data_IF_105412561207
#
_entry.id   IF_105412561207
#
_cell.length_a   1.000
_cell.length_b   1.000
_cell.length_c   1.000
_cell.angle_alpha   90.00
_cell.angle_beta   90.00
_cell.angle_gamma   90.00
#
_symmetry.space_group_name_H-M   'P 1'
#
loop_
_entity.id
_entity.type
_entity.pdbx_description
1 polymer ?
#
# COMPACT_ATOMS: atom_id res chain seq x y z
N UNK A 1 -9.59 0.53 -3.52
CA UNK A 1 -8.19 0.61 -2.21
C UNK A 1 -7.96 1.70 -2.34
N UNK A 2 -7.97 1.85 -1.05
CA UNK A 2 -7.65 3.49 -0.25
C UNK A 2 -7.09 3.19 0.89
N UNK A 3 -5.74 4.64 1.33
CA UNK A 3 -5.72 4.37 2.64
C UNK A 3 -6.21 6.01 2.97
N UNK A 4 -6.43 5.68 4.79
CA UNK A 4 -7.65 7.01 5.09
C UNK A 4 -6.80 7.26 5.89
N UNK A 5 -6.84 9.15 5.99
CA UNK A 5 -7.19 9.80 7.36
C UNK A 5 -8.20 10.05 7.98
N UNK A 6 -8.19 9.94 9.28
CA UNK A 6 -9.43 10.10 9.78
C UNK A 6 -9.21 11.26 11.25
N UNK A 7 -9.47 12.08 11.77
CA UNK A 7 -9.95 12.50 13.14
C UNK A 7 -9.67 11.36 13.98
N UNK A 8 -9.20 11.71 15.12
CA UNK A 8 -9.05 10.52 16.34
C UNK A 8 -10.91 10.99 17.39
N UNK A 9 -10.96 12.22 17.20
CA UNK A 9 -12.48 12.26 18.43
C UNK A 9 -13.48 12.22 17.88
N UNK A 10 -13.37 12.13 16.54
CA UNK A 10 -14.94 12.04 15.98
C UNK A 10 -15.19 11.26 14.83
N UNK A 11 -14.27 10.37 14.19
CA UNK A 11 -13.32 10.01 12.96
C UNK A 11 -14.16 10.57 11.55
N UNK A 12 -14.10 11.79 11.57
CA UNK A 12 -14.17 13.08 10.39
C UNK A 12 -13.14 12.21 9.05
N UNK A 13 -13.66 12.50 7.79
CA UNK A 13 -12.41 12.31 7.08
C UNK A 13 -11.79 13.09 6.58
N UNK A 14 -10.77 12.99 7.35
CA UNK A 14 -9.24 14.07 6.95
C UNK A 14 -8.71 14.24 5.43
N UNK A 15 -8.27 12.54 4.90
CA UNK A 15 -8.10 13.22 4.03
C UNK A 15 -8.22 11.48 3.20
N UNK A 16 -8.84 11.23 1.93
CA UNK A 16 -8.54 9.49 1.19
C UNK A 16 -7.38 9.73 -0.07
N UNK A 17 -6.50 8.67 0.37
CA UNK A 17 -5.93 8.31 -1.13
C UNK A 17 -5.84 7.38 -1.47
N UNK A 18 -6.59 7.70 -2.62
CA UNK A 18 -6.89 6.02 -3.86
C UNK A 18 -5.54 5.52 -3.99
N UNK A 19 -4.72 4.12 -3.72
CA UNK A 19 -3.93 3.55 -4.37
C UNK A 19 -4.45 2.28 -4.71
N UNK A 20 -4.55 2.48 -6.41
CA UNK A 20 -4.98 0.85 -6.73
C UNK A 20 -4.14 0.64 -8.33
N UNK A 21 -4.09 -0.68 -8.32
CA UNK A 21 -3.54 -0.95 -9.02
C UNK A 21 -3.88 -0.66 -9.90
N UNK A 22 -2.99 -0.24 -11.51
CA UNK A 22 -3.44 0.08 -12.70
C UNK A 22 -4.20 -1.01 -13.76
N UNK A 23 -4.93 -0.53 -14.81
CA UNK A 23 -5.83 -1.66 -15.41
C UNK A 23 -4.82 -2.44 -16.34
N UNK A 24 -3.53 -2.14 -16.38
CA UNK A 24 -3.05 -2.95 -17.42
C UNK A 24 -2.02 -3.93 -16.26
N UNK A 25 -1.48 -3.81 -15.08
CA UNK A 25 -1.43 -5.04 -14.29
C UNK A 25 -2.03 -5.57 -13.95
N UNK A 26 -3.40 -5.03 -13.53
CA UNK A 26 -4.62 -6.01 -13.40
C UNK A 26 -4.86 -7.37 -14.59
N UNK A 27 -4.82 -6.90 -15.62
CA UNK A 27 -4.89 -7.67 -16.94
C UNK A 27 -4.18 -8.67 -16.58
N UNK A 28 -2.49 -7.75 -16.31
CA UNK A 28 -1.57 -9.08 -16.57
C UNK A 28 -1.85 -9.63 -15.48
N UNK A 29 -1.84 -10.02 -14.40
CA UNK A 29 -2.13 -10.06 -13.41
C UNK A 29 -3.07 -11.37 -13.46
N UNK A 30 -4.16 -10.95 -13.89
CA UNK A 30 -5.70 -11.79 -14.37
C UNK A 30 -5.38 -13.11 -15.49
N UNK A 31 -4.49 -12.56 -16.02
CA UNK A 31 -3.67 -13.71 -17.02
C UNK A 31 -2.96 -15.06 -16.42
N UNK A 32 -2.63 -14.81 -15.77
CA UNK A 32 -1.65 -15.86 -14.01
C UNK A 32 -2.97 -16.49 -13.25
N UNK A 33 -3.51 -15.36 -12.88
CA UNK A 33 -4.21 -16.12 -11.47
C UNK A 33 -5.79 -15.43 -11.67
N UNK A 34 -6.56 -17.32 -11.65
CA UNK A 34 -7.81 -17.16 -12.48
C UNK A 34 -8.94 -16.23 -11.42
N UNK A 35 -8.72 -15.52 -10.11
CA UNK A 35 -9.52 -15.09 -9.49
C UNK A 35 -8.95 -13.60 -9.64
N UNK A 36 -10.41 -12.63 -10.14
CA UNK A 36 -10.04 -11.41 -10.45
C UNK A 36 -9.95 -10.48 -9.39
N UNK A 37 -10.52 -10.76 -8.24
CA UNK A 37 -10.32 -10.40 -6.54
C UNK A 37 -8.72 -9.98 -6.27
N UNK A 38 -7.85 -11.28 -6.51
CA UNK A 38 -6.68 -11.50 -5.86
C UNK A 38 -5.92 -10.10 -6.64
N UNK A 39 -6.36 -9.85 -8.00
CA UNK A 39 -5.22 -8.80 -8.70
C UNK A 39 -5.64 -7.17 -8.05
N UNK A 40 -6.49 -7.21 -6.82
CA UNK A 40 -6.19 -5.86 -6.54
C UNK A 40 -5.39 -5.38 -5.79
N UNK A 41 -5.40 -4.29 -5.39
CA UNK A 41 -3.96 -3.39 -4.13
C UNK A 41 -4.38 -3.52 -3.37
N UNK A 42 -4.74 -4.55 -1.96
CA UNK A 42 -4.57 -4.95 -0.78
C UNK A 42 -3.62 -4.23 0.28
N UNK A 43 -4.15 -3.19 0.89
CA UNK A 43 -3.08 -2.57 1.63
C UNK A 43 -2.70 -3.62 3.06
N UNK A 44 -1.65 -3.76 3.23
CA UNK A 44 -1.23 -5.11 4.02
C UNK A 44 -0.12 -4.16 5.23
N UNK A 45 0.51 -3.34 4.87
CA UNK A 45 1.56 -2.60 5.94
C UNK A 45 1.21 -0.91 5.97
N UNK A 46 0.92 -0.29 7.24
CA UNK A 46 1.27 1.17 7.56
C UNK A 46 1.59 1.20 8.77
N UNK A 47 3.46 1.31 8.97
CA UNK A 47 4.41 1.46 9.84
C UNK A 47 5.05 3.03 9.51
N UNK A 48 4.78 3.23 11.01
CA UNK A 48 5.61 4.83 11.05
C UNK A 48 6.47 4.75 11.55
N UNK A 49 7.77 5.08 11.03
CA UNK A 49 8.91 5.12 11.11
C UNK A 49 9.21 6.44 12.09
N UNK A 50 9.92 6.54 13.51
CA UNK A 50 9.98 8.03 13.98
C UNK A 50 10.92 8.44 13.98
N UNK A 51 12.21 8.20 13.26
CA UNK A 51 13.05 9.08 13.50
C UNK A 51 13.03 10.17 12.40
N UNK A 52 12.28 10.30 11.03
CA UNK A 52 12.15 10.95 10.27
C UNK A 52 10.80 11.01 10.12
N UNK A 53 9.65 11.08 10.58
CA UNK A 53 8.21 10.98 10.72
C UNK A 53 8.14 10.75 9.34
N UNK A 54 8.36 9.24 8.58
CA UNK A 54 7.62 8.59 7.09
C UNK A 54 6.90 7.67 7.41
N UNK A 55 6.02 7.18 6.78
CA UNK A 55 4.89 6.74 6.80
C UNK A 55 5.08 5.51 5.61
N UNK A 56 5.81 4.01 5.66
CA UNK A 56 5.45 3.40 4.89
C UNK A 56 4.27 2.52 4.65
N UNK A 57 4.52 2.53 3.51
CA UNK A 57 2.84 1.92 2.99
C UNK A 57 2.87 0.91 1.99
N UNK A 58 2.21 -0.59 2.36
CA UNK A 58 2.68 -1.96 1.31
C UNK A 58 1.27 -2.65 1.05
N UNK A 59 1.44 -2.70 -0.62
CA UNK A 59 0.25 -3.79 -0.53
C UNK A 59 0.41 -4.74 -1.69
N UNK A 60 -0.27 -5.48 -1.82
CA UNK A 60 -0.24 -6.51 -3.04
C UNK A 60 -0.16 -6.09 -4.12
N UNK A 61 -0.26 -5.33 -4.48
CA UNK A 61 -0.54 -4.36 -5.90
C UNK A 61 -0.73 -5.63 -7.07
N UNK A 62 -1.71 -6.23 -7.01
CA UNK A 62 -1.92 -7.38 -8.21
C UNK A 62 -1.36 -8.36 -8.48
N UNK A 63 -0.95 -9.09 -7.17
CA UNK A 63 -0.22 -9.95 -7.14
C UNK A 63 1.91 -9.62 -7.10
N UNK A 64 1.98 -8.16 -7.16
CA UNK A 64 3.09 -7.60 -7.14
C UNK A 64 3.86 -6.78 -6.48
N UNK A 65 3.71 -7.34 -4.44
CA UNK A 65 4.13 -6.57 -3.52
C UNK A 65 5.03 -4.99 -4.34
N UNK A 66 4.55 -3.72 -3.73
CA UNK A 66 5.17 -2.61 -3.35
C UNK A 66 4.91 -1.83 -2.32
N UNK A 67 6.13 -1.24 -2.26
CA UNK A 67 5.96 -0.30 -1.28
C UNK A 67 6.31 1.21 -1.22
N UNK A 68 5.89 2.42 -0.20
CA UNK A 68 6.04 3.52 -0.80
C UNK A 68 6.29 4.25 0.45
N UNK A 69 7.13 5.21 0.69
CA UNK A 69 7.34 5.97 1.82
C UNK A 69 6.70 7.15 1.27
N UNK A 70 5.74 7.64 2.50
CA UNK A 70 4.95 8.95 2.49
C UNK A 70 5.11 9.86 3.92
N UNK A 71 4.80 10.67 3.80
CA UNK A 71 3.91 11.38 4.78
C UNK A 71 3.06 11.39 5.27
N UNK A 72 2.95 11.07 6.89
CA UNK A 72 1.84 10.68 7.61
C UNK A 72 0.72 11.96 7.84
N UNK A 73 1.14 13.56 7.37
CA UNK A 73 0.02 14.20 7.58
C UNK A 73 -0.17 14.36 6.05
N UNK A 74 0.10 14.00 5.08
CA UNK A 74 -0.67 14.10 3.67
C UNK A 74 0.16 12.80 3.11
N UNK A 75 -0.85 11.69 2.56
CA UNK A 75 -0.66 10.31 2.27
C UNK A 75 -0.54 10.38 0.53
N UNK A 76 -0.95 11.75 0.15
CA UNK A 76 -0.41 12.11 -1.26
C UNK A 76 1.69 12.53 -1.85
N UNK A 77 2.04 12.92 -0.65
CA UNK A 77 3.48 13.21 0.02
C UNK A 77 4.05 12.33 -0.14
N UNK A 78 4.56 11.95 -1.09
CA UNK A 78 5.73 10.56 -1.34
C UNK A 78 7.24 10.92 -1.36
N UNK A 79 7.58 10.34 0.28
CA UNK A 79 9.40 10.62 0.12
C UNK A 79 10.37 9.93 -0.64
N UNK A 80 10.41 10.28 -1.68
CA UNK A 80 11.55 9.42 -2.87
C UNK A 80 12.64 10.45 -2.61
N UNK A 81 14.14 9.04 -2.33
CA UNK A 81 15.18 9.36 -2.51
C UNK A 81 16.04 9.01 -3.30
N UNK A 82 14.94 8.21 -4.77
CA UNK A 82 15.65 8.44 -5.98
C UNK A 82 14.03 7.35 -6.73
N UNK A 83 13.77 6.66 -5.82
CA UNK A 83 12.62 5.74 -6.38
C UNK A 83 11.50 5.86 -5.64
N UNK A 84 10.05 6.05 -6.37
CA UNK A 84 8.88 6.19 -5.66
C UNK A 84 8.17 5.10 -5.80
N UNK A 85 8.69 3.94 -5.78
CA UNK A 85 8.19 2.55 -5.22
C UNK A 85 9.48 1.98 -4.90
N UNK A 86 9.28 1.15 -3.54
CA UNK A 86 10.32 -0.15 -3.13
C UNK A 86 9.76 -1.57 -3.44
N UNK A 87 10.43 -2.20 -3.39
CA UNK A 87 10.41 -3.90 -3.36
C UNK A 87 8.94 -4.32 -2.15
N UNK A 88 8.10 -4.46 -2.15
CA UNK A 88 7.22 -4.98 -1.66
C UNK A 88 7.72 -6.60 -0.61
N UNK A 89 8.65 -7.14 -1.57
CA UNK A 89 8.74 -8.75 -1.33
C UNK A 89 9.31 -8.87 0.19
N UNK A 90 8.65 -9.37 0.89
CA UNK A 90 9.36 -10.19 2.11
C UNK A 90 8.79 -8.44 3.26
N UNK A 91 8.21 -7.83 2.90
CA UNK A 91 7.53 -6.89 3.55
C UNK A 91 6.20 -6.84 3.45
N UNK A 92 5.10 -7.35 2.27
CA UNK A 92 3.96 -7.20 2.44
C UNK A 92 3.66 -8.93 1.38
N UNK A 93 2.47 -9.35 1.90
CA UNK A 93 2.59 -11.02 0.89
C UNK A 93 1.75 -10.37 -0.27
N UNK A 94 2.11 -11.50 -1.77
CA UNK A 94 1.45 -11.43 -2.61
C UNK A 94 0.28 -11.92 -2.66
N UNK A 95 -0.53 -12.25 -2.25
CA UNK A 95 -2.04 -12.89 -2.11
C UNK A 95 -2.66 -12.38 -0.24
N UNK A 96 -3.65 -11.14 -0.38
CA UNK A 96 -4.11 -10.78 0.76
C UNK A 96 -4.51 -11.82 1.92
N UNK A 97 -4.58 -13.01 1.35
CA UNK A 97 -5.31 -14.30 2.44
C UNK A 97 -3.90 -14.79 3.29
N UNK A 98 -3.42 -14.29 2.63
CA UNK A 98 -1.40 -14.73 3.51
C UNK A 98 -1.63 -13.95 4.21
N UNK A 99 -1.12 -15.00 5.76
CA UNK A 99 -0.85 -14.44 6.72
C UNK A 99 0.67 -13.75 7.07
N UNK A 100 0.76 -12.17 7.47
CA UNK A 100 1.64 -11.52 7.50
C UNK A 100 2.09 -10.39 8.50
N UNK A 101 3.10 -10.27 9.11
CA UNK A 101 3.25 -9.60 10.47
C UNK A 101 4.62 -8.50 10.07
N UNK A 102 4.50 -7.32 9.54
CA UNK A 102 5.97 -6.35 9.77
C UNK A 102 6.44 -5.47 10.69
N UNK A 103 7.32 -5.59 10.95
CA UNK A 103 8.06 -5.03 12.05
C UNK A 103 9.26 -3.98 12.19
N UNK A 104 9.36 -2.65 11.93
CA UNK A 104 10.13 -1.69 11.71
C UNK A 104 11.84 -1.77 12.69
#
# INVERSE_FOLDING_TARGET
NAIIRLSLGDFHLLERYKWETSTNEKIICHNQIQSFNECENYIRVLALRSYDQSLLTCGTNSYHPICIWRRPDSLSTIISNNEKFISGNGKSPYNSQYSSAYHL
#
